data_IF_771787452000
#
_entry.id   IF_771787452000
#
_cell.length_a   1.000
_cell.length_b   1.000
_cell.length_c   1.000
_cell.angle_alpha   90.00
_cell.angle_beta   90.00
_cell.angle_gamma   90.00
#
_symmetry.space_group_name_H-M   'P 1'
#
loop_
_entity.id
_entity.type
_entity.pdbx_description
1 polymer ?
#
# COMPACT_ATOMS: atom_id res chain seq x y z
N UNK A 1 -46.49 19.15 71.21
CA UNK A 1 -45.66 18.47 71.63
C UNK A 1 -44.66 18.60 70.54
N UNK A 2 -43.98 19.67 70.06
CA UNK A 2 -43.16 19.04 68.74
C UNK A 2 -41.90 18.84 68.56
N UNK A 3 -41.88 17.70 67.82
CA UNK A 3 -40.48 16.89 67.07
C UNK A 3 -40.32 17.55 65.74
N UNK A 4 -39.41 18.21 65.81
CA UNK A 4 -38.55 18.67 64.86
C UNK A 4 -37.16 17.69 64.21
N UNK A 5 -37.55 16.99 62.94
CA UNK A 5 -36.74 15.77 62.71
C UNK A 5 -35.64 16.57 62.43
N UNK A 6 -34.15 16.23 62.64
CA UNK A 6 -33.15 16.42 61.66
C UNK A 6 -32.99 16.02 60.38
N UNK A 7 -32.63 16.58 59.45
CA UNK A 7 -32.45 16.48 57.89
C UNK A 7 -30.40 16.03 57.98
N UNK A 8 -30.43 15.08 58.05
CA UNK A 8 -29.04 14.07 57.92
C UNK A 8 -28.25 15.15 56.37
N UNK A 9 -27.45 15.84 56.45
CA UNK A 9 -27.05 16.53 55.44
C UNK A 9 -25.53 15.02 55.29
N UNK A 10 -25.22 14.39 56.03
CA UNK A 10 -23.98 13.43 55.41
C UNK A 10 -24.33 12.66 54.00
N UNK A 11 -25.32 12.71 53.36
CA UNK A 11 -25.55 11.96 51.84
C UNK A 11 -24.91 13.06 50.86
N UNK A 12 -25.02 13.93 50.90
CA UNK A 12 -25.14 14.97 49.86
C UNK A 12 -23.27 14.85 49.56
N UNK A 13 -21.95 14.90 50.32
CA UNK A 13 -20.94 15.05 50.24
C UNK A 13 -20.56 13.65 49.28
N UNK A 14 -21.00 12.51 49.76
CA UNK A 14 -20.62 10.95 48.61
C UNK A 14 -20.88 11.37 47.60
N UNK A 15 -22.19 11.78 46.80
CA UNK A 15 -22.66 11.97 45.41
C UNK A 15 -21.91 13.20 44.81
N UNK A 16 -21.55 14.39 45.24
CA UNK A 16 -20.32 15.35 44.83
C UNK A 16 -18.96 14.57 44.53
N UNK A 17 -18.61 14.07 45.51
CA UNK A 17 -17.13 13.44 45.01
C UNK A 17 -17.56 12.37 43.76
N UNK A 18 -18.31 11.53 43.62
CA UNK A 18 -18.95 10.65 43.30
C UNK A 18 -18.74 10.86 41.55
N UNK A 19 -19.64 12.68 41.31
CA UNK A 19 -19.63 13.19 40.30
C UNK A 19 -18.32 13.69 39.82
N UNK A 20 -17.76 14.06 40.70
CA UNK A 20 -15.87 14.76 40.20
C UNK A 20 -14.88 13.84 39.92
N UNK A 21 -15.01 12.58 40.44
CA UNK A 21 -14.09 11.71 39.88
C UNK A 21 -14.76 10.90 38.53
N UNK A 22 -15.82 11.13 38.10
CA UNK A 22 -16.70 10.84 36.92
C UNK A 22 -15.94 11.58 36.36
N UNK A 23 -16.17 13.32 35.92
CA UNK A 23 -15.70 13.82 35.28
C UNK A 23 -14.14 13.90 35.09
N UNK A 24 -13.71 14.06 35.80
CA UNK A 24 -11.96 13.32 35.67
C UNK A 24 -11.33 12.17 34.71
N UNK A 25 -12.39 11.07 34.91
CA UNK A 25 -12.17 9.83 34.59
C UNK A 25 -12.77 10.15 32.96
N UNK A 26 -13.55 10.79 32.40
CA UNK A 26 -13.99 11.22 31.25
C UNK A 26 -13.46 11.89 30.31
N UNK A 27 -12.47 12.62 31.22
CA UNK A 27 -11.81 13.82 30.78
C UNK A 27 -9.75 13.39 30.46
N UNK A 28 -9.80 12.20 31.24
CA UNK A 28 -8.84 11.46 30.69
C UNK A 28 -8.82 10.48 29.44
N UNK A 29 -10.34 10.02 29.15
CA UNK A 29 -10.34 9.57 27.81
C UNK A 29 -10.79 10.26 26.93
N UNK A 30 -10.70 11.55 26.81
CA UNK A 30 -10.74 12.28 25.50
C UNK A 30 -9.11 12.90 25.09
N UNK A 31 -8.20 12.82 26.21
CA UNK A 31 -6.45 12.77 26.32
C UNK A 31 -5.88 12.01 25.70
N UNK A 32 -6.74 10.79 25.54
CA UNK A 32 -5.65 9.87 24.42
C UNK A 32 -4.95 10.36 23.33
N UNK A 33 -3.63 10.04 23.46
CA UNK A 33 -3.04 10.35 22.51
C UNK A 33 -3.57 9.53 21.25
N UNK A 34 -3.99 10.45 20.28
CA UNK A 34 -4.59 10.14 18.79
C UNK A 34 -3.20 9.33 18.31
N UNK A 35 -3.41 7.73 18.41
CA UNK A 35 -1.91 7.03 17.67
C UNK A 35 -1.95 7.25 16.06
N UNK A 36 -0.64 8.26 15.59
CA UNK A 36 -1.03 8.97 14.45
C UNK A 36 -0.33 7.53 13.86
N UNK A 37 -1.14 6.66 13.00
CA UNK A 37 -0.64 5.78 12.28
C UNK A 37 0.53 6.00 11.54
N UNK A 38 1.49 6.09 11.61
CA UNK A 38 2.89 5.76 11.43
C UNK A 38 2.48 5.84 9.69
N UNK A 39 2.71 7.20 8.84
CA UNK A 39 2.88 7.76 7.73
C UNK A 39 4.03 6.51 6.95
N UNK A 40 3.88 6.07 6.16
CA UNK A 40 4.93 5.30 5.49
C UNK A 40 5.89 6.40 4.79
N UNK A 41 6.86 5.78 4.90
CA UNK A 41 7.82 6.83 4.26
C UNK A 41 7.54 6.58 2.74
N UNK A 42 7.83 8.20 2.43
CA UNK A 42 7.12 8.46 1.16
C UNK A 42 8.06 8.21 0.30
N UNK A 43 7.54 7.54 -0.81
CA UNK A 43 8.49 7.66 -2.50
C UNK A 43 8.82 8.79 -3.21
N UNK A 44 9.76 9.12 -3.33
CA UNK A 44 10.08 10.64 -4.07
C UNK A 44 9.70 10.41 -5.71
N UNK A 45 10.38 9.09 -6.25
CA UNK A 45 10.33 8.59 -7.79
C UNK A 45 10.05 7.31 -7.51
N UNK A 46 9.11 6.71 -7.87
CA UNK A 46 9.08 4.90 -8.38
C UNK A 46 9.21 5.14 -9.97
N UNK A 47 10.09 4.30 -10.92
CA UNK A 47 10.29 3.91 -12.57
C UNK A 47 9.92 2.96 -12.63
N UNK A 48 9.22 2.16 -13.49
CA UNK A 48 8.95 0.86 -13.31
C UNK A 48 9.03 0.33 -14.95
N UNK A 49 9.91 -0.57 -15.33
CA UNK A 49 9.78 -1.26 -16.41
C UNK A 49 9.32 -2.41 -16.77
N UNK A 50 8.52 -2.38 -17.46
CA UNK A 50 7.77 -3.49 -17.72
C UNK A 50 8.09 -4.40 -19.39
N UNK A 51 8.68 -5.28 -19.33
CA UNK A 51 9.19 -5.70 -20.75
C UNK A 51 8.30 -7.26 -20.99
N UNK A 52 6.75 -7.06 -21.98
CA UNK A 52 6.27 -7.79 -22.30
C UNK A 52 6.55 -9.40 -23.14
N UNK A 53 7.08 -10.37 -23.42
CA UNK A 53 7.51 -11.64 -23.80
C UNK A 53 6.07 -12.01 -24.90
N UNK A 54 6.54 -12.90 -26.42
CA UNK A 54 5.61 -12.96 -26.83
C UNK A 54 4.42 -14.70 -26.42
N UNK A 55 5.56 -15.10 -25.25
CA UNK A 55 4.84 -15.95 -24.54
C UNK A 55 4.00 -15.37 -23.25
N UNK A 56 3.30 -14.22 -22.93
CA UNK A 56 2.36 -13.41 -22.12
C UNK A 56 3.05 -13.21 -21.04
N UNK A 57 4.79 -13.83 -20.95
CA UNK A 57 5.54 -12.89 -19.27
C UNK A 57 5.70 -11.71 -19.22
N UNK A 58 5.59 -10.72 -18.41
CA UNK A 58 5.50 -9.86 -18.06
C UNK A 58 6.80 -9.91 -17.00
N UNK A 59 8.10 -9.23 -17.64
CA UNK A 59 9.22 -9.22 -17.16
C UNK A 59 9.32 -7.99 -16.39
N UNK A 60 9.09 -7.39 -14.82
CA UNK A 60 8.99 -6.30 -14.35
C UNK A 60 10.54 -6.21 -13.99
N UNK A 61 10.87 -4.52 -14.01
CA UNK A 61 12.34 -4.14 -13.19
C UNK A 61 11.61 -2.81 -12.99
N UNK A 62 12.02 -2.49 -11.56
CA UNK A 62 11.43 -1.24 -10.82
C UNK A 62 12.00 -0.73 -9.74
N UNK A 63 12.77 0.82 -9.90
CA UNK A 63 13.81 1.77 -9.25
C UNK A 63 12.63 2.14 -8.65
N UNK A 64 12.96 2.62 -7.14
CA UNK A 64 12.25 3.87 -6.20
C UNK A 64 13.15 3.75 -5.16
N UNK A 65 12.98 5.82 -4.65
CA UNK A 65 13.94 6.56 -3.91
C UNK A 65 12.64 6.70 -2.93
N UNK A 66 12.58 5.94 -1.22
CA UNK A 66 12.41 6.21 -0.80
C UNK A 66 12.72 7.35 0.29
N UNK A 67 12.05 8.27 1.01
CA UNK A 67 12.56 8.96 2.15
C UNK A 67 12.04 9.18 3.69
N UNK A 68 13.14 8.30 4.27
CA UNK A 68 13.45 8.25 5.59
C UNK A 68 13.19 9.15 6.74
N UNK A 69 13.60 10.71 6.18
CA UNK A 69 13.92 12.00 6.68
C UNK A 69 13.10 12.03 7.93
N UNK A 70 12.21 12.10 8.01
CA UNK A 70 10.89 12.44 8.99
C UNK A 70 10.61 11.19 9.36
N UNK A 71 10.18 9.94 8.83
CA UNK A 71 9.63 8.70 8.68
C UNK A 71 10.16 7.90 9.39
N UNK A 72 9.90 6.59 10.84
CA UNK A 72 11.18 6.24 10.99
C UNK A 72 10.98 4.81 10.88
N UNK A 73 11.67 4.01 9.45
CA UNK A 73 11.38 3.06 8.86
C UNK A 73 12.88 1.60 8.73
N UNK A 74 12.40 0.59 8.33
CA UNK A 74 13.55 -0.34 8.18
C UNK A 74 13.90 -0.75 6.87
N UNK A 75 13.15 -0.42 5.60
CA UNK A 75 12.94 -0.22 4.26
C UNK A 75 11.30 -0.33 3.80
N UNK A 76 11.36 -0.93 2.34
CA UNK A 76 10.08 -1.16 1.84
C UNK A 76 9.42 -2.43 1.96
N UNK A 77 8.10 -2.67 2.34
CA UNK A 77 7.65 -3.80 2.11
C UNK A 77 6.49 -3.74 0.85
N UNK A 78 6.86 -4.60 0.00
CA UNK A 78 5.93 -4.78 -1.51
C UNK A 78 4.70 -5.74 -1.01
N UNK A 79 3.66 -4.76 -1.32
CA UNK A 79 2.51 -6.08 -1.47
C UNK A 79 1.94 -6.45 -3.03
N UNK A 80 2.50 -7.53 -3.46
CA UNK A 80 2.73 -7.75 -4.73
C UNK A 80 1.40 -8.93 -5.04
N UNK A 81 0.24 -8.49 -5.63
CA UNK A 81 -1.36 -8.76 -5.63
C UNK A 81 -0.64 -10.50 -6.44
N UNK A 82 -1.58 -11.26 -6.42
CA UNK A 82 -1.38 -12.51 -7.14
C UNK A 82 -2.49 -12.72 -7.82
N UNK A 83 -3.97 -11.90 -7.86
CA UNK A 83 -5.31 -11.49 -8.23
C UNK A 83 -5.54 -10.12 -8.54
N UNK A 84 -6.67 -10.30 -9.14
CA UNK A 84 -7.63 -8.93 -9.22
C UNK A 84 -8.66 -9.19 -9.58
N UNK A 85 -9.20 -8.20 -9.77
CA UNK A 85 -11.15 -8.55 -10.20
C UNK A 85 -10.97 -8.42 -11.62
N UNK A 86 -11.92 -9.42 -11.47
CA UNK A 86 -11.98 -10.06 -13.26
C UNK A 86 -13.59 -9.18 -13.94
N UNK A 87 -13.51 -9.21 -15.47
CA UNK A 87 -15.35 -8.97 -15.80
C UNK A 87 -16.45 -8.55 -15.11
N UNK A 88 -16.64 -9.68 -14.36
CA UNK A 88 -17.98 -10.33 -13.72
C UNK A 88 -17.64 -10.48 -12.36
N UNK A 89 -18.86 -10.33 -11.51
CA UNK A 89 -18.90 -10.23 -10.06
C UNK A 89 -18.46 -11.72 -9.45
N UNK A 90 -17.70 -11.65 -8.62
CA UNK A 90 -16.88 -12.78 -7.81
C UNK A 90 -15.94 -13.24 -9.02
N UNK A 91 -15.63 -13.13 -10.02
CA UNK A 91 -14.61 -13.94 -10.59
C UNK A 91 -13.25 -12.99 -10.75
N UNK A 92 -11.93 -13.24 -10.45
CA UNK A 92 -10.48 -13.39 -10.51
C UNK A 92 -9.79 -13.73 -11.75
N UNK A 93 -9.00 -12.61 -12.37
CA UNK A 93 -7.56 -13.27 -12.93
C UNK A 93 -6.69 -13.25 -12.25
N UNK A 94 -5.73 -14.49 -12.06
CA UNK A 94 -4.92 -15.07 -11.29
C UNK A 94 -3.36 -14.91 -11.76
N UNK A 95 -2.47 -14.71 -11.00
CA UNK A 95 -1.01 -14.08 -11.35
C UNK A 95 -0.04 -15.28 -10.69
N UNK A 96 1.09 -15.49 -11.88
CA UNK A 96 1.94 -16.24 -10.98
C UNK A 96 3.52 -15.53 -11.26
N UNK A 97 3.76 -14.76 -9.63
CA UNK A 97 4.81 -14.20 -9.20
C UNK A 97 6.08 -15.13 -9.11
N UNK A 98 6.84 -14.93 -9.67
CA UNK A 98 8.26 -15.82 -9.59
C UNK A 98 9.51 -14.94 -10.00
N UNK A 99 11.23 -15.21 -9.35
CA UNK A 99 11.80 -14.59 -9.59
C UNK A 99 12.23 -13.41 -8.92
N UNK A 100 11.85 -13.31 -7.92
CA UNK A 100 11.70 -11.77 -7.28
C UNK A 100 13.17 -11.82 -6.00
N UNK A 101 14.01 -10.74 -6.99
CA UNK A 101 14.73 -10.14 -6.43
C UNK A 101 15.40 -8.79 -6.25
N UNK A 102 15.97 -8.38 -4.94
CA UNK A 102 15.87 -6.96 -4.60
C UNK A 102 17.18 -6.79 -4.28
N UNK A 103 17.55 -5.29 -4.88
CA UNK A 103 19.03 -5.09 -4.24
C UNK A 103 18.66 -3.37 -3.78
N UNK A 104 20.00 -2.69 -3.17
CA UNK A 104 19.85 -1.65 -2.88
C UNK A 104 21.57 -1.16 -2.97
N UNK A 105 21.78 -0.03 -3.59
CA UNK A 105 23.04 0.28 -3.41
C UNK A 105 23.18 1.43 -2.30
N UNK A 106 22.19 1.66 -1.51
CA UNK A 106 22.57 2.37 -0.22
C UNK A 106 21.96 1.88 1.52
N UNK A 107 21.21 0.79 1.22
CA UNK A 107 20.44 0.08 2.25
C UNK A 107 20.74 -1.25 2.33
N UNK A 108 20.78 -1.81 3.47
CA UNK A 108 20.55 -3.00 3.51
C UNK A 108 19.27 -3.83 2.69
N UNK A 109 19.64 -4.56 1.89
CA UNK A 109 18.38 -5.23 0.81
C UNK A 109 17.97 -6.50 1.16
N UNK A 110 18.27 -7.35 2.74
CA UNK A 110 17.83 -8.26 2.97
C UNK A 110 15.95 -9.10 2.74
N UNK A 111 16.10 -10.04 1.92
CA UNK A 111 14.80 -10.14 1.95
C UNK A 111 13.95 -11.19 2.49
N UNK A 112 12.50 -10.78 3.38
CA UNK A 112 11.78 -11.94 3.82
C UNK A 112 10.37 -11.66 3.00
N UNK A 113 10.40 -12.89 2.60
CA UNK A 113 8.77 -13.38 1.69
C UNK A 113 7.83 -13.98 2.35
N UNK A 114 6.18 -13.34 2.32
CA UNK A 114 5.77 -14.22 3.12
C UNK A 114 4.26 -14.11 2.15
N UNK A 115 3.38 -15.16 2.41
CA UNK A 115 1.51 -14.60 1.68
C UNK A 115 0.84 -14.54 2.54
N UNK A 116 0.45 -13.09 2.18
CA UNK A 116 -0.83 -13.33 3.45
C UNK A 116 -2.41 -13.75 3.12
N UNK A 117 -3.08 -13.52 4.20
CA UNK A 117 -4.60 -14.38 3.92
C UNK A 117 -5.41 -14.47 2.84
N UNK A 118 -5.23 -12.79 1.87
CA UNK A 118 -5.63 -12.59 0.92
C UNK A 118 -4.69 -13.90 -0.39
N UNK A 119 -3.54 -14.09 -0.41
CA UNK A 119 -2.57 -14.93 -1.22
C UNK A 119 -1.85 -13.72 -1.95
N UNK A 120 -1.81 -12.34 -1.40
CA UNK A 120 -0.38 -11.91 -2.18
C UNK A 120 0.48 -12.09 -1.07
N UNK A 121 1.58 -11.75 -2.05
CA UNK A 121 3.31 -12.00 -1.85
C UNK A 121 3.48 -10.56 -1.02
N UNK A 122 3.82 -10.62 -0.02
CA UNK A 122 4.61 -9.40 0.80
C UNK A 122 6.00 -9.79 0.80
N UNK A 123 6.76 -8.95 0.39
CA UNK A 123 8.15 -8.92 0.31
C UNK A 123 8.94 -8.29 1.46
N UNK A 124 9.11 -8.24 2.46
CA UNK A 124 9.93 -7.01 3.33
C UNK A 124 11.55 -6.92 2.93
N UNK A 125 11.89 -5.71 2.89
CA UNK A 125 13.24 -5.57 2.40
C UNK A 125 13.52 -4.47 3.55
N UNK A 126 14.90 -4.78 3.95
CA UNK A 126 15.91 -4.08 5.25
C UNK A 126 16.27 -4.77 6.01
N UNK A 127 17.07 -4.50 7.29
CA UNK A 127 17.52 -4.84 8.50
C UNK A 127 16.51 -5.44 9.70
N UNK A 128 15.84 -5.90 10.41
CA UNK A 128 15.20 -5.76 11.32
C UNK A 128 15.53 -5.16 12.17
N UNK A 129 16.76 -4.92 12.55
CA UNK A 129 17.65 -4.37 13.76
C UNK A 129 18.42 -2.74 13.26
N UNK A 130 17.75 -2.33 12.00
CA UNK A 130 18.62 -1.00 11.75
C UNK A 130 17.00 -0.16 11.19
N UNK A 131 17.46 0.60 11.55
CA UNK A 131 16.95 1.83 11.33
C UNK A 131 17.25 2.85 10.06
N UNK A 132 16.29 3.18 9.25
CA UNK A 132 16.88 4.05 8.33
C UNK A 132 16.80 4.99 8.88
N UNK A 133 17.45 6.31 8.19
CA UNK A 133 17.09 7.71 7.75
C UNK A 133 17.51 8.16 6.54
N UNK A 134 17.61 9.27 5.77
CA UNK A 134 17.89 9.45 4.44
C UNK A 134 17.58 9.34 3.69
N UNK A 135 17.52 9.51 2.48
CA UNK A 135 17.05 9.04 1.33
C UNK A 135 17.92 7.59 0.93
N UNK A 136 16.74 6.44 0.13
CA UNK A 136 17.40 5.12 0.15
C UNK A 136 16.75 4.73 -1.09
N UNK A 137 17.65 4.69 -2.32
CA UNK A 137 17.26 3.97 -3.30
C UNK A 137 17.28 2.16 -3.25
N UNK A 138 15.87 1.71 -3.54
CA UNK A 138 15.82 0.27 -3.94
C UNK A 138 15.13 -0.46 -5.39
N UNK A 139 16.22 -1.67 -5.68
CA UNK A 139 15.76 -1.47 -6.89
C UNK A 139 15.08 -3.45 -6.62
N UNK A 140 13.65 -3.65 -7.39
CA UNK A 140 13.29 -5.32 -7.31
C UNK A 140 12.87 -5.50 -8.77
N UNK A 141 13.33 -6.65 -8.77
CA UNK A 141 12.68 -7.17 -10.24
C UNK A 141 12.26 -8.72 -9.91
N UNK A 142 11.25 -8.82 -11.34
CA UNK A 142 10.06 -10.07 -11.47
C UNK A 142 9.58 -10.39 -12.26
N UNK A 143 9.18 -11.72 -12.34
CA UNK A 143 8.26 -12.12 -13.38
C UNK A 143 6.85 -12.11 -13.32
N UNK A 144 5.92 -12.06 -13.71
CA UNK A 144 4.54 -12.46 -13.74
C UNK A 144 4.07 -12.65 -14.77
N UNK A 145 3.31 -14.09 -14.78
CA UNK A 145 2.61 -14.84 -16.10
C UNK A 145 0.69 -14.41 -15.88
N UNK A 146 0.08 -14.53 -16.29
CA UNK A 146 -1.37 -14.49 -16.30
C UNK A 146 -2.46 -13.08 -16.26
N UNK A 147 -1.02 -12.17 -16.88
CA UNK A 147 -1.67 -10.68 -17.50
C UNK A 147 -2.43 -10.24 -18.48
N UNK A 148 -2.29 -10.94 -19.56
CA UNK A 148 -2.87 -10.64 -20.57
C UNK A 148 -4.15 -11.25 -20.99
N UNK A 149 -5.15 -10.51 -20.93
CA UNK A 149 -5.97 -10.91 -21.36
C UNK A 149 -6.59 -10.92 -23.29
N UNK A 150 -6.39 -12.25 -23.70
CA UNK A 150 -6.80 -12.33 -24.98
C UNK A 150 -7.91 -12.14 -25.61
N UNK A 151 -7.96 -11.96 -26.59
CA UNK A 151 -9.31 -11.28 -27.23
C UNK A 151 -10.36 -10.75 -25.95
N UNK A 152 -9.79 -9.37 -25.50
CA UNK A 152 -10.77 -9.21 -24.85
C UNK A 152 -12.41 -8.66 -25.18
N UNK A 153 -13.47 -9.37 -24.29
CA UNK A 153 -14.63 -9.07 -24.96
C UNK A 153 -15.30 -7.74 -25.29
N UNK A 154 -14.58 -6.72 -24.90
CA UNK A 154 -14.71 -5.19 -25.40
C UNK A 154 -14.45 -4.58 -26.39
N UNK A 155 -13.09 -5.03 -26.33
CA UNK A 155 -11.49 -4.42 -27.25
C UNK A 155 -11.79 -4.93 -28.67
N UNK A 156 -11.41 -6.39 -28.49
CA UNK A 156 -11.54 -7.38 -29.68
C UNK A 156 -9.87 -7.49 -29.40
N UNK A 157 -8.99 -6.83 -28.65
CA UNK A 157 -7.83 -7.31 -28.35
C UNK A 157 -7.02 -7.74 -27.73
N UNK A 158 -6.08 -7.80 -27.92
CA UNK A 158 -5.18 -8.52 -26.73
C UNK A 158 -4.96 -7.25 -25.42
N UNK A 159 -5.11 -7.55 -24.50
CA UNK A 159 -4.94 -6.83 -23.34
C UNK A 159 -4.49 -7.06 -22.13
N UNK A 160 -3.00 -6.22 -21.80
CA UNK A 160 -2.36 -5.97 -20.29
C UNK A 160 -3.09 -4.78 -19.55
N UNK A 161 -3.24 -5.53 -18.41
CA UNK A 161 -4.19 -5.16 -17.96
C UNK A 161 -4.01 -5.25 -16.00
N UNK A 162 -3.03 -4.22 -15.43
CA UNK A 162 -2.02 -4.37 -14.34
C UNK A 162 -2.04 -3.18 -13.12
N UNK A 163 -2.38 -3.58 -11.61
CA UNK A 163 -1.89 -3.16 -10.83
C UNK A 163 -0.34 -2.75 -10.67
N UNK A 164 -0.41 -1.29 -11.17
CA UNK A 164 2.05 -1.69 -10.87
C UNK A 164 1.92 -1.51 -9.50
N UNK A 165 1.00 -0.69 -9.07
CA UNK A 165 1.18 0.00 -7.29
C UNK A 165 1.30 -0.89 -6.34
N UNK A 166 0.46 -2.08 -6.61
CA UNK A 166 -0.11 -2.85 -5.47
C UNK A 166 -1.12 -2.47 -4.67
N UNK A 167 -0.80 -2.73 -3.31
CA UNK A 167 -1.48 -2.20 -2.30
C UNK A 167 -0.47 -1.42 -1.20
N UNK A 168 0.47 -0.48 -2.15
CA UNK A 168 1.17 0.83 -1.58
C UNK A 168 0.36 1.63 -0.76
N UNK A 169 0.79 1.90 0.66
CA UNK A 169 -0.24 3.00 1.46
C UNK A 169 0.57 4.02 1.52
N UNK A 170 1.79 4.45 1.17
CA UNK A 170 2.97 6.16 1.25
C UNK A 170 2.61 6.83 0.23
N UNK A 171 3.12 8.30 0.50
CA UNK A 171 2.59 8.96 -0.79
C UNK A 171 3.80 8.11 -1.59
N UNK A 172 3.17 8.56 -2.98
CA UNK A 172 3.86 8.49 -4.29
C UNK A 172 4.09 9.82 -4.85
N UNK A 173 5.64 10.76 -5.12
CA UNK A 173 5.35 11.81 -5.76
C UNK A 173 5.45 11.93 -7.24
N UNK A 174 6.19 10.95 -7.38
CA UNK A 174 6.41 10.84 -9.21
C UNK A 174 6.43 8.98 -9.51
N UNK A 175 5.48 8.75 -10.19
CA UNK A 175 5.67 7.85 -11.26
C UNK A 175 5.52 7.18 -12.09
N UNK A 176 6.63 6.80 -13.22
CA UNK A 176 6.66 6.42 -14.25
C UNK A 176 7.07 5.11 -14.45
N UNK A 177 5.58 4.80 -15.26
CA UNK A 177 5.02 3.46 -15.75
C UNK A 177 5.63 3.12 -17.16
N UNK A 178 6.72 1.94 -18.06
CA UNK A 178 6.43 1.71 -19.69
C UNK A 178 6.60 0.38 -19.48
N UNK A 179 6.14 0.32 -20.46
CA UNK A 179 5.34 -0.68 -20.91
C UNK A 179 5.84 -1.00 -22.26
N UNK A 180 6.84 -2.35 -22.97
CA UNK A 180 7.50 -2.44 -23.52
C UNK A 180 6.56 -4.12 -23.76
N UNK A 181 5.97 -4.12 -25.50
CA UNK A 181 5.54 -5.34 -26.07
C UNK A 181 6.55 -5.78 -27.09
N UNK A 182 6.36 -7.11 -27.43
CA UNK A 182 6.72 -7.75 -28.75
C UNK A 182 5.90 -7.03 -29.78
N UNK A 183 4.67 -6.57 -29.93
CA UNK A 183 3.62 -6.11 -30.76
C UNK A 183 3.41 -4.70 -30.52
N UNK A 184 3.28 -4.10 -31.51
CA UNK A 184 3.11 -2.20 -31.46
C UNK A 184 1.76 -2.42 -30.56
N UNK A 185 1.92 -1.35 -29.71
CA UNK A 185 0.96 -1.14 -28.74
C UNK A 185 -0.34 -0.05 -29.07
N UNK A 186 -1.53 -0.56 -29.66
CA UNK A 186 -2.73 0.21 -30.41
C UNK A 186 -3.09 1.07 -29.20
N UNK A 187 -3.64 1.27 -28.16
CA UNK A 187 -3.84 1.82 -26.96
C UNK A 187 -3.11 1.63 -25.74
N UNK A 188 -2.96 2.74 -25.03
CA UNK A 188 -2.29 2.90 -23.78
C UNK A 188 -3.65 3.65 -22.96
N UNK A 189 -3.17 3.49 -21.84
CA UNK A 189 -4.28 4.12 -20.78
C UNK A 189 -3.77 3.75 -19.48
N UNK A 190 -4.08 5.10 -18.40
CA UNK A 190 -3.79 4.87 -17.51
C UNK A 190 -4.96 5.61 -15.86
N UNK A 191 -4.99 4.68 -14.97
CA UNK A 191 -5.89 5.31 -13.75
C UNK A 191 -5.49 5.54 -12.77
N UNK A 192 -5.47 6.52 -11.71
CA UNK A 192 -4.81 6.71 -10.44
C UNK A 192 -6.01 7.15 -9.27
N UNK A 193 -5.50 7.14 -8.12
CA UNK A 193 -6.05 7.70 -7.11
C UNK A 193 -7.60 6.48 -6.84
N UNK A 194 -7.79 6.66 -5.68
CA UNK A 194 -8.73 6.04 -4.90
C UNK A 194 -9.53 5.59 -5.48
N UNK A 195 -10.23 3.78 -6.26
CA UNK A 195 -11.11 3.23 -7.44
C UNK A 195 -10.49 3.50 -8.13
N UNK A 196 -9.73 3.70 -9.14
CA UNK A 196 -9.19 4.27 -10.37
C UNK A 196 -9.48 5.26 -10.95
N UNK A 197 -9.92 6.37 -10.01
CA UNK A 197 -11.35 7.06 -11.03
C UNK A 197 -10.71 8.57 -11.67
N UNK A 198 -9.31 9.08 -11.35
CA UNK A 198 -8.53 10.04 -11.75
C UNK A 198 -7.80 8.99 -13.29
N UNK A 199 -7.57 9.24 -14.22
CA UNK A 199 -6.85 9.26 -15.27
C UNK A 199 -5.67 9.86 -15.32
N UNK A 200 -4.40 9.33 -15.47
CA UNK A 200 -3.12 9.78 -15.45
C UNK A 200 -2.97 10.15 -16.56
N UNK A 201 -1.64 10.59 -17.27
CA UNK A 201 -1.24 11.07 -18.75
C UNK A 201 -0.71 9.70 -19.24
N UNK A 202 -1.07 9.28 -19.95
CA UNK A 202 -0.71 7.88 -21.16
C UNK A 202 -0.24 8.44 -22.38
N UNK A 203 1.30 8.23 -23.29
CA UNK A 203 0.93 7.79 -24.62
C UNK A 203 1.78 6.77 -24.68
N UNK A 204 1.55 6.59 -26.49
CA UNK A 204 2.04 5.40 -26.78
C UNK A 204 2.60 5.80 -27.97
N UNK A 205 3.76 5.01 -28.05
CA UNK A 205 5.09 5.21 -29.00
C UNK A 205 5.30 4.16 -29.86
N UNK A 206 4.07 3.26 -30.42
CA UNK A 206 4.51 2.09 -30.81
C UNK A 206 4.93 0.94 -30.06
N UNK A 207 5.89 -0.17 -30.17
CA UNK A 207 6.45 -1.08 -29.34
C UNK A 207 6.87 -0.65 -27.65
#
# INVERSE_FOLDING_TARGET
>A
MTGRGRLDLKKRHGLQGLLALAIVLLTAFLAAPQAWADEAAPINHWNVDVNLSLDGVAHVNAELEMDFSKTVGRGPVFVLPTRQPGGEDGQFYRYEISGIHVSSPTAPAQTHTTTDKEGNIQVRVGDANRYLHDKHTYRISYTVTGLIAPNHPKSHLDEFNWNVIGNWRGRINNLTVKVTGPEDVSKAACWTGNNYKQSCTSSNSGK
#
